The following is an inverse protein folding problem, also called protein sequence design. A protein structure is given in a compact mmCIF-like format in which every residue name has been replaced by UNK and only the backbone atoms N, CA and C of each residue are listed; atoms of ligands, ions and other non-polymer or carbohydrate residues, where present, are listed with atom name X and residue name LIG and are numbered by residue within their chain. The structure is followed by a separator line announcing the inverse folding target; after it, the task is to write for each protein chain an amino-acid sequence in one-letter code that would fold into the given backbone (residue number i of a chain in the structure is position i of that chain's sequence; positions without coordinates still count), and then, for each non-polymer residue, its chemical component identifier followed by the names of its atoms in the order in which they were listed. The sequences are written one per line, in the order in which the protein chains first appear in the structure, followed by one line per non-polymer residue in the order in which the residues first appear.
data_IF_059940695344
#
_entry.id   IF_059940695344
#
_cell.length_a   1.000
_cell.length_b   1.000
_cell.length_c   1.000
_cell.angle_alpha   90.00
_cell.angle_beta   90.00
_cell.angle_gamma   90.00
#
_symmetry.space_group_name_H-M   'P 1'
#
loop_
_entity.id
_entity.type
_entity.pdbx_description
1 polymer ?
#
# COMPACT_ATOMS: atom_id res chain seq x y z
N UNK A 1 -12.49 -2.25 13.55
CA UNK A 1 -11.72 -1.69 14.88
C UNK A 1 -10.00 -2.10 14.54
N UNK A 2 -9.11 -0.73 14.47
CA UNK A 2 -7.93 -1.26 14.45
C UNK A 2 -7.59 -2.15 15.69
N UNK A 3 -6.26 -2.95 15.71
CA UNK A 3 -5.93 -4.04 16.67
C UNK A 3 -5.16 -3.45 17.83
N UNK A 4 -4.78 -1.58 17.57
CA UNK A 4 -3.97 -0.95 19.03
C UNK A 4 -4.32 -0.05 19.03
N UNK A 5 -4.61 0.47 20.49
CA UNK A 5 -5.22 1.57 21.04
C UNK A 5 -4.99 2.78 19.57
N UNK A 6 -5.31 3.38 20.32
CA UNK A 6 -5.27 5.10 19.34
C UNK A 6 -5.21 6.56 20.35
N UNK A 7 -4.36 7.11 19.49
CA UNK A 7 -3.95 8.50 20.42
C UNK A 7 -5.44 9.45 20.15
N UNK A 8 -5.93 9.81 21.08
CA UNK A 8 -7.20 10.68 21.04
C UNK A 8 -6.55 12.00 20.53
N UNK A 9 -7.11 13.44 20.26
CA UNK A 9 -6.31 14.89 19.94
C UNK A 9 -5.66 15.21 21.33
N UNK A 10 -6.73 15.27 22.82
CA UNK A 10 -6.67 16.18 23.70
C UNK A 10 -5.20 15.52 24.00
N UNK A 11 -4.18 14.36 24.00
CA UNK A 11 -2.91 13.66 24.62
C UNK A 11 -2.31 13.32 23.38
N UNK A 12 -2.64 13.62 22.01
CA UNK A 12 -1.55 13.74 20.99
C UNK A 12 -0.96 14.48 20.93
N UNK A 13 0.92 14.33 20.44
CA UNK A 13 1.89 15.15 20.70
C UNK A 13 1.75 16.61 18.94
N UNK A 14 3.00 17.62 19.28
CA UNK A 14 2.17 18.66 18.45
C UNK A 14 1.79 18.23 16.98
N UNK A 15 2.73 17.79 16.21
CA UNK A 15 3.08 17.37 15.24
C UNK A 15 1.45 16.40 14.44
N UNK A 16 1.31 15.46 15.70
CA UNK A 16 0.00 14.59 15.46
C UNK A 16 -1.06 15.51 15.20
N UNK A 17 -1.08 16.61 16.15
CA UNK A 17 -2.46 17.50 16.24
C UNK A 17 -2.79 18.71 14.81
N UNK A 18 -0.95 19.16 14.69
CA UNK A 18 -1.66 19.40 12.87
C UNK A 18 -2.10 18.73 11.84
N UNK A 19 -1.50 17.62 11.86
CA UNK A 19 -2.21 16.32 11.27
C UNK A 19 -3.63 16.27 11.24
N UNK A 20 -4.31 16.10 12.37
CA UNK A 20 -5.65 15.97 13.12
C UNK A 20 -6.33 17.05 12.57
N UNK A 21 -5.92 18.27 12.52
CA UNK A 21 -6.47 19.44 12.15
C UNK A 21 -6.94 19.40 10.97
N UNK A 22 -5.53 19.19 9.72
CA UNK A 22 -6.20 19.27 8.40
C UNK A 22 -6.50 18.36 7.39
N UNK A 23 -6.99 16.98 8.81
CA UNK A 23 -7.03 15.69 7.70
C UNK A 23 -8.84 15.23 8.26
N UNK A 24 -8.87 16.05 9.69
CA UNK A 24 -10.16 16.02 10.31
C UNK A 24 -10.98 16.80 10.53
N UNK A 25 -10.90 17.81 10.40
CA UNK A 25 -11.52 19.28 10.55
C UNK A 25 -11.28 19.69 11.75
N UNK A 26 -10.00 19.60 12.41
CA UNK A 26 -10.15 19.91 14.15
C UNK A 26 -10.68 19.03 14.72
N UNK A 27 -11.78 17.82 14.31
CA UNK A 27 -12.34 17.18 15.00
C UNK A 27 -11.42 15.87 15.95
N UNK A 28 -11.55 15.45 16.86
CA UNK A 28 -11.01 14.39 17.44
C UNK A 28 -11.06 12.78 16.27
N UNK A 29 -10.13 12.31 16.08
CA UNK A 29 -10.17 11.33 14.87
C UNK A 29 -10.64 10.02 15.31
N UNK A 30 -10.63 9.45 16.89
CA UNK A 30 -10.79 8.62 17.62
C UNK A 30 -12.52 8.70 17.64
N UNK A 31 -12.96 9.72 17.84
CA UNK A 31 -14.25 9.86 18.61
C UNK A 31 -15.50 10.18 17.38
N UNK A 32 -14.59 10.65 16.47
CA UNK A 32 -15.17 11.26 14.90
C UNK A 32 -14.34 10.61 13.80
N UNK A 33 -14.14 9.46 13.21
CA UNK A 33 -13.72 8.76 12.17
C UNK A 33 -14.25 8.78 11.36
N UNK A 34 -12.91 9.32 10.10
CA UNK A 34 -13.81 9.58 8.24
C UNK A 34 -12.91 10.71 8.17
N UNK A 35 -12.33 10.56 6.45
CA UNK A 35 -11.24 11.82 6.10
C UNK A 35 -12.40 11.92 5.01
N UNK A 36 -11.70 13.07 4.60
CA UNK A 36 -12.29 13.15 2.96
C UNK A 36 -12.31 12.26 1.82
N UNK A 37 -11.34 11.61 2.39
CA UNK A 37 -10.95 10.23 0.96
C UNK A 37 -11.71 9.39 1.24
N UNK A 38 -12.46 9.10 2.28
CA UNK A 38 -13.55 7.95 2.42
C UNK A 38 -12.70 6.80 3.78
N UNK A 39 -11.39 6.72 3.93
CA UNK A 39 -10.87 6.14 5.16
C UNK A 39 -11.77 6.93 6.52
N UNK A 40 -11.31 5.67 7.38
CA UNK A 40 -11.48 6.00 8.64
C UNK A 40 -10.37 6.88 9.20
N UNK A 41 -9.37 6.97 9.15
CA UNK A 41 -8.31 7.99 9.43
C UNK A 41 -7.51 6.89 10.61
N UNK A 42 -7.51 5.93 11.34
CA UNK A 42 -7.05 5.12 12.14
C UNK A 42 -5.68 5.03 11.94
N UNK A 43 -4.86 4.51 11.06
CA UNK A 43 -3.67 5.07 10.79
C UNK A 43 -2.94 6.08 11.39
N UNK A 44 -3.42 7.47 11.08
CA UNK A 44 -3.14 8.55 11.84
C UNK A 44 -2.73 8.41 13.43
N UNK A 45 -3.95 8.32 13.86
CA UNK A 45 -4.56 7.65 15.17
C UNK A 45 -3.53 6.68 15.95
N UNK A 46 -2.83 5.30 15.00
CA UNK A 46 -2.07 4.09 15.70
C UNK A 46 -1.23 4.49 15.89
N UNK A 47 -0.45 5.21 14.79
CA UNK A 47 0.74 5.89 14.17
C UNK A 47 1.48 7.00 15.46
N UNK A 48 0.30 7.57 15.63
CA UNK A 48 0.71 9.04 16.57
C UNK A 48 0.90 8.67 18.08
N UNK A 49 0.77 7.01 18.81
CA UNK A 49 1.10 6.28 19.66
C UNK A 49 2.31 6.74 20.09
N UNK A 50 3.47 6.39 18.81
CA UNK A 50 4.99 6.90 19.28
C UNK A 50 5.34 7.86 17.95
N UNK A 51 5.60 9.06 19.17
CA UNK A 51 5.76 10.71 17.92
C UNK A 51 7.28 10.66 17.21
N UNK A 52 7.99 9.84 17.51
CA UNK A 52 9.37 9.82 16.38
C UNK A 52 8.95 9.05 15.02
N UNK A 53 8.28 8.03 15.07
CA UNK A 53 7.90 6.87 14.17
C UNK A 53 6.74 7.77 13.23
N UNK A 54 5.89 8.52 14.13
CA UNK A 54 4.74 9.61 13.13
C UNK A 54 5.58 10.09 11.88
N UNK A 55 6.18 11.68 12.77
CA UNK A 55 7.15 12.17 12.40
C UNK A 55 8.07 11.93 11.32
N UNK A 56 8.78 10.51 11.14
CA UNK A 56 9.38 9.97 9.96
C UNK A 56 8.60 9.86 8.58
N UNK A 57 7.14 8.84 9.29
CA UNK A 57 6.12 8.54 8.14
C UNK A 57 6.12 9.96 7.55
N UNK A 58 5.21 11.09 8.47
CA UNK A 58 4.72 12.38 8.05
C UNK A 58 5.51 13.09 7.29
N UNK A 59 6.84 12.61 7.55
CA UNK A 59 8.19 13.24 6.46
C UNK A 59 8.53 12.53 5.22
N UNK A 60 8.16 11.20 5.20
CA UNK A 60 7.90 10.63 3.59
C UNK A 60 6.70 11.09 2.95
N UNK A 61 5.44 11.52 3.21
CA UNK A 61 4.48 11.77 2.98
C UNK A 61 4.35 13.20 2.27
N UNK A 62 5.41 13.88 3.29
CA UNK A 62 5.65 15.55 2.83
C UNK A 62 6.54 15.74 1.38
N UNK A 63 7.31 14.54 1.19
CA UNK A 63 8.44 15.02 0.64
C UNK A 63 7.29 14.79 -1.13
N UNK A 64 6.50 14.42 -1.17
CA UNK A 64 5.94 14.36 -2.93
C UNK A 64 4.40 15.65 -2.49
N UNK A 65 4.51 16.32 -1.20
CA UNK A 65 3.49 17.46 -0.62
C UNK A 65 2.53 17.71 -0.11
N UNK A 66 2.32 16.39 0.34
CA UNK A 66 1.08 16.12 1.44
C UNK A 66 1.47 16.87 2.47
N UNK A 67 0.41 17.35 2.75
CA UNK A 67 0.22 18.92 3.91
C UNK A 67 1.56 19.96 3.95
N UNK A 68 2.62 19.64 2.92
CA UNK A 68 3.44 20.65 2.88
C UNK A 68 2.88 21.89 2.16
N UNK A 69 3.93 23.22 2.04
CA UNK A 69 3.75 24.16 0.99
C UNK A 69 4.27 23.48 -0.14
N UNK A 70 5.49 23.11 -0.56
CA UNK A 70 5.51 22.26 -1.96
C UNK A 70 6.01 20.51 -1.91
N UNK A 71 5.84 20.01 -2.91
CA UNK A 71 7.07 19.18 -3.22
C UNK A 71 8.21 19.31 -3.33
N UNK A 72 9.29 18.60 -2.07
CA UNK A 72 10.66 18.73 -3.11
C UNK A 72 10.90 17.32 -3.50
N UNK A 73 9.96 16.38 -3.84
CA UNK A 73 10.28 15.36 -5.17
C UNK A 73 10.49 16.04 -6.21
N UNK A 74 11.46 15.60 -6.72
CA UNK A 74 11.26 15.90 -8.85
C UNK A 74 11.13 15.10 -9.52
N UNK A 75 11.06 13.74 -9.07
CA UNK A 75 10.26 12.82 -9.67
C UNK A 75 9.16 12.67 -10.60
N UNK A 76 9.09 12.54 -11.70
CA UNK A 76 7.50 12.57 -12.47
C UNK A 76 6.41 12.04 -11.54
N UNK A 77 5.65 13.21 -11.45
CA UNK A 77 4.19 12.73 -10.86
C UNK A 77 3.63 11.10 -11.26
N UNK A 78 3.44 10.94 -12.13
CA UNK A 78 3.04 9.99 -12.41
C UNK A 78 3.49 8.67 -12.73
N UNK A 79 5.17 9.27 -12.70
CA UNK A 79 6.33 7.82 -12.56
C UNK A 79 5.89 7.14 -11.16
N UNK A 80 5.78 8.27 -10.25
CA UNK A 80 5.46 7.94 -8.67
C UNK A 80 4.53 7.14 -8.78
N UNK A 81 3.00 7.71 -8.96
CA UNK A 81 1.94 7.34 -8.88
C UNK A 81 1.65 5.57 -9.39
N UNK A 82 2.17 5.70 -10.36
CA UNK A 82 2.16 4.25 -11.11
C UNK A 82 2.80 3.16 -10.02
N UNK A 83 4.43 3.83 -9.94
CA UNK A 83 5.01 3.07 -9.02
C UNK A 83 4.56 2.29 -7.62
N UNK A 84 3.51 3.26 -6.49
CA UNK A 84 3.10 3.52 -5.67
C UNK A 84 1.66 2.31 -5.59
N UNK A 85 0.79 2.77 -6.62
CA UNK A 85 -0.44 2.11 -6.92
C UNK A 85 -0.11 1.16 -7.37
N UNK A 86 0.64 0.13 -8.09
CA UNK A 86 1.14 -1.17 -8.28
C UNK A 86 1.88 -1.76 -7.17
N UNK A 87 2.84 -1.10 -6.42
CA UNK A 87 3.26 -1.69 -5.04
C UNK A 87 1.97 -1.88 -3.97
N UNK A 88 0.97 -1.16 -3.84
CA UNK A 88 -0.39 -1.21 -2.95
C UNK A 88 -1.08 -2.50 -3.36
N UNK A 89 -1.19 -2.23 -5.02
CA UNK A 89 -1.80 -3.81 -5.43
C UNK A 89 -1.40 -5.54 -4.82
N UNK A 90 0.23 -5.26 -5.43
CA UNK A 90 1.07 -6.47 -5.24
C UNK A 90 1.06 -6.65 -3.47
N UNK A 91 0.90 -5.64 -2.76
CA UNK A 91 1.61 -6.32 -1.31
C UNK A 91 0.05 -6.64 -0.92
N UNK A 92 -1.13 -6.34 -1.61
CA UNK A 92 -2.47 -6.31 -1.56
C UNK A 92 -2.89 -5.61 -0.26
N UNK A 93 -2.26 -4.45 -0.42
CA UNK A 93 -2.82 -3.43 0.75
C UNK A 93 -4.36 -2.33 -0.11
N UNK A 94 -5.54 -2.96 0.22
CA UNK A 94 -6.47 -2.12 0.15
C UNK A 94 -6.38 -1.06 0.12
N UNK A 95 -5.85 -0.24 1.71
CA UNK A 95 -6.03 1.34 1.69
C UNK A 95 -4.72 1.91 0.81
N UNK A 96 -3.45 1.34 0.51
CA UNK A 96 -2.58 2.28 -0.09
C UNK A 96 -3.39 2.01 -1.85
N UNK A 97 -3.53 0.35 -2.12
CA UNK A 97 -4.09 0.76 -3.32
C UNK A 97 -5.45 1.80 -3.67
N UNK A 98 -5.95 2.23 -2.89
CA UNK A 98 -7.07 2.44 -3.16
C UNK A 98 -6.92 4.51 -2.83
N UNK A 99 -6.11 4.71 -2.25
CA UNK A 99 -5.66 6.02 -1.79
C UNK A 99 -5.44 6.83 -3.12
N UNK A 100 -4.27 5.51 -3.77
CA UNK A 100 -3.09 6.16 -4.47
C UNK A 100 -3.63 6.06 -6.49
N UNK A 101 -4.58 5.28 -6.47
CA UNK A 101 -5.94 5.25 -7.35
C UNK A 101 -6.29 6.55 -7.20
N UNK A 102 -6.85 7.13 -6.27
CA UNK A 102 -7.28 8.71 -6.34
C UNK A 102 -6.21 9.59 -6.76
N UNK A 103 -4.34 9.25 -6.11
CA UNK A 103 -3.46 9.92 -6.58
C UNK A 103 -3.31 10.16 -8.06
N UNK A 104 -3.12 9.04 -8.44
CA UNK A 104 -3.20 8.79 -10.12
C UNK A 104 -4.14 9.56 -10.94
N UNK A 105 -5.17 9.30 -10.77
CA UNK A 105 -6.11 10.46 -10.91
C UNK A 105 -5.61 11.78 -11.24
N UNK A 106 -5.58 12.42 -10.10
CA UNK A 106 -4.95 13.67 -9.93
C UNK A 106 -3.46 14.27 -10.22
N UNK A 107 -2.92 13.17 -11.07
CA UNK A 107 -1.71 13.17 -11.81
C UNK A 107 -2.28 13.27 -13.73
N UNK A 108 -3.58 13.15 -13.94
CA UNK A 108 -3.91 12.85 -15.21
C UNK A 108 -4.00 11.44 -15.64
N UNK A 109 -3.62 10.57 -15.11
CA UNK A 109 -3.85 9.13 -15.24
C UNK A 109 -5.63 9.11 -15.39
N UNK A 110 -5.98 7.95 -16.04
CA UNK A 110 -7.48 7.61 -16.53
C UNK A 110 -7.81 6.90 -15.61
N UNK A 111 -9.03 5.99 -15.63
CA UNK A 111 -9.88 5.67 -15.18
C UNK A 111 -9.33 3.95 -15.48
N UNK A 112 -8.65 4.37 -17.11
CA UNK A 112 -8.52 3.06 -17.72
C UNK A 112 -6.76 2.65 -16.94
N UNK A 113 -6.16 3.56 -16.89
CA UNK A 113 -4.71 3.31 -16.16
C UNK A 113 -4.71 2.50 -14.66
N UNK A 114 -6.07 2.97 -13.61
CA UNK A 114 -6.34 2.48 -12.90
C UNK A 114 -6.59 1.25 -13.00
N UNK A 115 -7.58 0.74 -13.90
CA UNK A 115 -8.04 -0.63 -13.97
C UNK A 115 -6.99 -1.43 -14.57
N UNK A 116 -6.07 -0.45 -15.47
CA UNK A 116 -5.28 -1.63 -15.70
C UNK A 116 -3.89 -1.90 -14.75
N UNK A 117 -4.02 -1.72 -14.08
CA UNK A 117 -2.66 -1.92 -12.78
C UNK A 117 -2.54 -3.54 -12.24
N UNK A 118 -3.65 -3.98 -12.22
CA UNK A 118 -3.50 -5.37 -11.77
C UNK A 118 -3.55 -6.54 -13.45
N UNK A 119 -3.66 -6.12 -13.88
CA UNK A 119 -3.77 -6.69 -15.48
C UNK A 119 -2.17 -6.27 -16.25
N UNK A 120 -1.38 -4.97 -15.88
CA UNK A 120 -0.42 -4.37 -17.07
C UNK A 120 0.29 -4.97 -17.72
N UNK A 121 0.96 -6.34 -17.36
CA UNK A 121 1.83 -7.19 -18.48
C UNK A 121 0.89 -7.39 -19.70
N UNK A 122 -0.27 -7.28 -19.65
CA UNK A 122 -0.87 -7.61 -21.09
C UNK A 122 -2.14 -6.62 -21.11
N UNK A 123 -1.80 -5.53 -21.07
CA UNK A 123 -2.88 -4.42 -21.58
C UNK A 123 -1.87 -3.19 -22.05
N UNK A 124 -2.56 -2.84 -23.24
CA UNK A 124 -1.90 -1.91 -24.52
C UNK A 124 -1.94 -0.42 -24.03
N UNK A 125 -2.60 -0.22 -22.60
CA UNK A 125 -2.84 1.08 -22.57
C UNK A 125 -1.49 2.00 -21.99
N UNK A 126 -0.50 1.13 -21.49
CA UNK A 126 0.67 1.36 -21.18
C UNK A 126 1.66 1.74 -22.03
N UNK A 127 2.44 2.72 -21.63
CA UNK A 127 3.37 3.32 -22.90
C UNK A 127 4.90 2.31 -22.56
N UNK A 128 5.57 1.82 -23.53
CA UNK A 128 6.68 1.44 -22.92
C UNK A 128 7.75 1.85 -21.87
N UNK A 129 7.74 2.98 -21.45
CA UNK A 129 8.27 3.91 -20.85
C UNK A 129 7.06 3.45 -19.32
N UNK A 130 6.15 3.62 -19.04
CA UNK A 130 5.33 2.68 -18.17
C UNK A 130 5.91 1.74 -17.70
N UNK A 131 5.77 0.59 -18.45
CA UNK A 131 5.62 -0.41 -18.49
C UNK A 131 6.97 -1.09 -17.90
N UNK A 132 7.75 0.08 -18.08
CA UNK A 132 9.35 -0.51 -17.12
C UNK A 132 9.28 0.11 -15.73
N UNK A 133 8.29 0.71 -15.61
CA UNK A 133 7.99 1.35 -14.02
C UNK A 133 7.68 0.16 -13.17
N UNK A 134 6.45 -0.50 -14.03
CA UNK A 134 5.75 -1.31 -13.52
C UNK A 134 6.33 -2.32 -13.44
N UNK A 135 7.42 -3.27 -14.59
CA UNK A 135 8.02 -4.16 -14.15
C UNK A 135 9.72 -3.96 -13.08
N UNK A 136 9.85 -2.79 -12.99
CA UNK A 136 11.04 -2.68 -11.87
C UNK A 136 10.13 -2.50 -10.39
N UNK A 137 8.90 -2.09 -10.17
CA UNK A 137 8.10 -2.40 -9.42
C UNK A 137 7.82 -3.84 -8.93
N UNK A 138 7.05 -4.01 -9.42
CA UNK A 138 7.13 -5.81 -9.42
C UNK A 138 8.63 -6.74 -9.25
N UNK A 139 9.75 -6.48 -9.40
CA UNK A 139 10.64 -7.19 -9.24
C UNK A 139 11.37 -6.23 -7.61
N UNK A 140 11.03 -5.35 -7.29
CA UNK A 140 11.54 -5.08 -6.19
C UNK A 140 10.58 -5.66 -4.91
N UNK A 141 9.27 -5.68 -5.80
CA UNK A 141 8.21 -5.86 -4.23
C UNK A 141 7.91 -7.58 -4.53
N UNK A 142 7.95 -7.95 -5.48
CA UNK A 142 7.70 -9.79 -5.31
C UNK A 142 8.98 -10.25 -5.18
N UNK A 143 10.48 -9.61 -6.09
CA UNK A 143 11.63 -10.27 -5.65
C UNK A 143 12.44 -9.85 -4.47
N UNK A 144 11.78 -8.52 -3.94
CA UNK A 144 12.69 -8.11 -2.36
C UNK A 144 13.42 -7.46 -2.86
N UNK A 145 13.71 -6.61 -4.15
CA UNK A 145 14.47 -6.18 -4.02
C UNK A 145 15.28 -6.57 -5.26
N UNK A 146 15.07 -7.79 -5.93
CA UNK A 146 15.94 -8.59 -7.35
C UNK A 146 15.05 -7.70 -8.25
N UNK A 147 16.14 -7.13 -8.51
CA UNK A 147 15.54 -5.92 -10.07
C UNK A 147 16.58 -6.83 -11.03
N UNK A 148 16.49 -7.77 -12.03
CA UNK A 148 17.30 -8.37 -13.20
C UNK A 148 17.82 -6.93 -13.86
N UNK A 149 19.08 -7.21 -14.35
CA UNK A 149 19.97 -6.25 -14.95
C UNK A 149 19.32 -5.33 -16.26
N UNK A 150 18.61 -6.76 -17.29
CA UNK A 150 17.71 -6.25 -18.21
C UNK A 150 16.33 -5.22 -17.78
N UNK A 151 16.03 -4.95 -16.55
CA UNK A 151 15.01 -4.17 -16.22
C UNK A 151 15.64 -3.19 -15.74
N UNK A 152 16.47 -2.88 -15.12
CA UNK A 152 17.47 -1.96 -14.22
C UNK A 152 18.05 -1.43 -15.33
N UNK A 153 18.28 -1.86 -16.98
CA UNK A 153 19.46 -0.65 -17.79
C UNK A 153 18.03 0.03 -18.51
N UNK A 154 16.96 -0.70 -19.27
CA UNK A 154 16.07 -0.37 -19.24
C UNK A 154 15.37 0.98 -17.87
N UNK A 155 15.24 1.37 -17.25
CA UNK A 155 14.98 2.08 -16.11
C UNK A 155 16.22 3.38 -16.44
N UNK A 156 17.31 2.71 -16.58
CA UNK A 156 18.54 4.06 -16.50
C UNK A 156 18.65 4.62 -17.99
N UNK A 157 17.85 3.66 -18.83
CA UNK A 157 17.20 4.56 -19.94
C UNK A 157 16.51 5.58 -20.06
N UNK A 158 15.84 5.56 -19.25
CA UNK A 158 14.81 6.78 -19.42
C UNK A 158 13.96 7.94 -18.04
N UNK A 159 15.32 7.43 -17.26
CA UNK A 159 15.46 7.87 -15.73
C UNK A 159 17.04 8.10 -15.45
N UNK A 160 17.09 9.43 -14.51
CA UNK A 160 18.45 10.10 -13.53
C UNK A 160 18.51 8.79 -12.85
N UNK A 161 19.68 8.38 -12.15
CA UNK A 161 20.18 7.76 -11.53
C UNK A 161 19.12 8.64 -10.15
N UNK A 162 19.21 10.04 -9.79
CA UNK A 162 18.31 10.58 -8.83
C UNK A 162 16.97 10.01 -8.59
N UNK A 163 16.60 10.13 -9.81
CA UNK A 163 15.18 9.46 -10.34
C UNK A 163 14.49 8.04 -9.57
N UNK A 164 15.70 7.14 -10.05
CA UNK A 164 15.89 5.82 -9.79
C UNK A 164 15.62 5.60 -8.15
N UNK A 165 17.08 6.50 -7.52
CA UNK A 165 16.85 6.60 -6.02
C UNK A 165 15.34 6.85 -5.65
N UNK A 166 14.92 8.02 -6.01
CA UNK A 166 13.46 8.60 -5.62
C UNK A 166 12.34 7.70 -5.82
N UNK A 167 12.35 6.68 -6.66
CA UNK A 167 11.83 5.82 -7.34
C UNK A 167 11.74 4.68 -6.03
N UNK A 168 12.90 4.38 -6.37
CA UNK A 168 13.13 2.54 -5.25
C UNK A 168 13.15 3.12 -3.77
N UNK A 169 12.73 4.26 -3.59
CA UNK A 169 12.64 4.91 -1.97
C UNK A 169 11.16 4.76 -1.64
N UNK A 170 10.58 5.71 -2.63
CA UNK A 170 9.06 5.59 -2.78
C UNK A 170 8.27 3.84 -2.92
N UNK A 171 9.31 3.02 -3.57
CA UNK A 171 8.36 1.87 -3.60
C UNK A 171 8.51 0.79 -2.37
N UNK A 172 9.61 1.25 -1.89
CA UNK A 172 10.14 0.47 -0.68
C UNK A 172 9.43 0.68 0.23
N UNK A 173 9.26 2.59 0.74
CA UNK A 173 8.47 3.12 1.53
C UNK A 173 7.27 2.63 1.51
N UNK A 174 6.65 2.55 0.64
CA UNK A 174 4.82 1.89 0.46
C UNK A 174 5.18 0.54 0.11
N UNK A 175 6.10 -0.10 0.03
CA UNK A 175 5.62 -1.57 0.88
C UNK A 175 5.36 -1.72 2.29
N UNK A 176 6.52 -0.86 2.95
CA UNK A 176 6.52 -0.40 4.97
C UNK A 176 4.70 0.13 5.11
N UNK A 177 4.35 1.28 3.66
CA UNK A 177 2.92 1.30 4.52
C UNK A 177 2.13 0.44 4.57
N UNK A 178 2.14 -0.28 3.51
CA UNK A 178 0.66 -1.33 2.93
C UNK A 178 1.36 -2.16 4.01
N UNK A 179 2.19 -2.90 4.30
CA UNK A 179 2.37 -3.80 5.11
C UNK A 179 2.00 -3.44 6.45
N UNK A 180 2.60 -2.73 6.81
CA UNK A 180 2.17 -1.99 8.02
C UNK A 180 0.81 -1.93 8.65
N UNK A 181 -0.07 -1.29 7.16
CA UNK A 181 -1.43 -1.23 7.53
C UNK A 181 -2.07 -2.71 7.43
N UNK A 182 -1.89 -4.09 6.77
CA UNK A 182 -2.34 -5.09 7.27
C UNK A 182 -2.05 -5.78 8.22
N UNK A 183 -0.99 -5.58 8.55
CA UNK A 183 -0.20 -6.06 9.97
C UNK A 183 -0.93 -5.85 11.23
N UNK A 184 -1.06 -4.46 10.84
CA UNK A 184 -2.17 -4.38 12.00
C UNK A 184 -3.65 -3.46 11.83
N UNK A 185 -4.12 -4.61 10.76
CA UNK A 185 -5.62 -4.19 10.57
C UNK A 185 -5.81 -2.37 10.57
N UNK A 186 -5.28 -1.62 9.47
CA UNK A 186 -5.73 -0.66 9.53
C UNK A 186 -6.33 0.55 8.50
N UNK A 187 -7.29 1.26 8.37
CA UNK A 187 -7.99 1.78 7.67
C UNK A 187 -8.88 0.53 6.44
N UNK A 188 -8.50 0.63 5.31
CA UNK A 188 -9.44 -0.15 4.30
C UNK A 188 -8.60 -2.03 4.65
N UNK A 189 -7.70 -1.90 5.04
CA UNK A 189 -7.11 -3.54 5.34
C UNK A 189 -7.43 -3.79 6.99
N UNK A 190 -8.54 -3.45 7.33
CA UNK A 190 -9.41 -4.02 8.31
C UNK A 190 -10.14 -5.14 7.93
N UNK A 191 -9.69 -6.28 7.76
CA UNK A 191 -10.77 -7.74 7.05
C UNK A 191 -9.97 -8.78 7.87
N UNK A 192 -11.30 -9.91 8.02
CA UNK A 192 -11.01 -11.19 9.11
C UNK A 192 -9.59 -11.81 7.86
N UNK A 193 -9.09 -12.59 8.96
CA UNK A 193 -8.35 -13.99 7.94
C UNK A 193 -8.92 -14.63 7.09
N UNK A 194 -8.17 -14.74 5.97
CA UNK A 194 -8.35 -15.36 4.66
C UNK A 194 -8.30 -16.63 4.36
N UNK A 195 -7.23 -17.18 5.12
CA UNK A 195 -6.44 -18.47 4.84
C UNK A 195 -7.09 -18.84 6.27
N UNK A 196 -8.25 -19.44 6.72
CA UNK A 196 -8.86 -20.16 6.99
C UNK A 196 -9.24 -21.97 6.99
N UNK A 197 -9.18 -22.72 8.04
CA UNK A 197 -10.13 -23.86 7.44
C UNK A 197 -10.79 -24.03 6.90
N UNK A 198 -11.18 -24.93 6.06
CA UNK A 198 -12.95 -25.00 5.31
C UNK A 198 -13.31 -26.38 5.83
N UNK A 199 -13.76 -26.75 6.86
CA UNK A 199 -14.01 -27.70 7.61
C UNK A 199 -14.77 -29.09 6.76
N UNK A 200 -14.53 -29.76 7.29
CA UNK A 200 -15.38 -31.35 5.86
C UNK A 200 -16.70 -30.68 6.64
N UNK A 201 -17.95 -30.99 5.82
CA UNK A 201 -19.27 -30.98 5.39
C UNK A 201 -19.53 -32.10 6.42
N UNK A 202 -20.65 -31.28 7.41
CA UNK A 202 -21.52 -32.32 8.23
C UNK A 202 -22.04 -33.37 7.30
N UNK A 203 -21.87 -34.55 7.92
CA UNK A 203 -22.41 -35.77 8.16
C UNK A 203 -21.18 -36.58 6.73
N UNK A 204 -19.63 -36.10 6.75
CA UNK A 204 -18.67 -36.92 5.80
C UNK A 204 -18.04 -37.04 6.61
N UNK A 205 -17.16 -37.99 6.73
CA UNK A 205 -15.98 -38.63 7.22
C UNK A 205 -14.65 -38.23 6.80
N UNK A 206 -13.85 -38.47 7.15
CA UNK A 206 -12.51 -38.17 6.81
C UNK A 206 -11.74 -39.24 6.66
N UNK A 207 -12.48 -40.71 7.41
CA UNK A 207 -11.80 -41.93 6.96
C UNK A 207 -12.40 -42.72 5.41
N UNK A 208 -13.55 -41.57 4.65
CA UNK A 208 -13.72 -41.84 3.81
C UNK A 208 -12.89 -41.42 2.71
N UNK A 209 -12.34 -40.26 2.87
CA UNK A 209 -11.52 -38.93 2.36
C UNK A 209 -9.47 -40.22 2.11
N UNK A 210 -9.67 -40.59 3.17
CA UNK A 210 -8.22 -41.73 2.78
C UNK A 210 -8.30 -43.08 2.45
N UNK A 211 -9.34 -43.25 2.01
CA UNK A 211 -10.13 -44.71 1.33
C UNK A 211 -9.95 -44.59 -0.10
N UNK A 212 -10.35 -43.33 -0.51
CA UNK A 212 -9.97 -43.16 -1.89
C UNK A 212 -8.70 -42.85 -2.72
N UNK A 213 -7.50 -42.42 -1.63
CA UNK A 213 -6.10 -42.83 -1.81
C UNK A 213 -5.59 -43.84 -1.67
N UNK A 214 -6.11 -45.35 -1.42
CA UNK A 214 -5.47 -46.35 -1.74
C UNK A 214 -4.20 -46.80 -0.52
N UNK A 215 -4.51 -46.09 0.55
CA UNK A 215 -3.75 -46.31 1.70
C UNK A 215 -4.13 -47.52 2.51
N UNK A 216 -3.51 -48.70 1.84
CA UNK A 216 -4.01 -49.96 2.83
C UNK A 216 -3.01 -50.07 3.59
N UNK A 217 -4.08 -49.30 4.89
CA UNK A 217 -3.91 -49.61 6.24
C UNK A 217 -3.61 -51.46 6.16
N UNK A 218 -2.45 -52.02 6.15
CA UNK A 218 -2.77 -53.55 6.39
C UNK A 218 -1.51 -53.45 7.78
N UNK A 219 -2.31 -54.28 8.62
CA UNK A 219 -2.08 -54.25 10.41
C UNK A 219 -0.88 -54.65 10.95
#
# INVERSE_FOLDING_TARGET
MPRLKQQPLATAHPRAREYYEKLFHGRCPVEHPGTDSGSPGHWWTTIALRPYVFDHAADHLKMYGLFAEGSVSELDKQVREIAITRTGYVVGSQFVYSQHCKAMRRTGLTDAHVAGIPSWAVSDIWTPAQRVILAYTDAVVYGLGRAPDGVFEELRRLHTDEDIVELTYHITGYMLHATFCKALRLEFDDVPERVVEVPVPPGKDLEAFATLHGVDRRP
#
